data_IF_570567513843
#
_entry.id   IF_570567513843
#
_cell.length_a   1.000
_cell.length_b   1.000
_cell.length_c   1.000
_cell.angle_alpha   90.00
_cell.angle_beta   90.00
_cell.angle_gamma   90.00
#
_symmetry.space_group_name_H-M   'P 1'
#
loop_
_entity.id
_entity.type
_entity.pdbx_description
1 polymer ?
#
# COMPACT_ATOMS: atom_id res chain seq x y z
N UNK A 1 -10.36 -17.02 27.92
CA UNK A 1 -9.04 -17.43 27.54
C UNK A 1 -8.91 -17.37 25.79
N UNK A 2 -7.79 -16.57 25.87
CA UNK A 2 -6.94 -16.10 24.62
C UNK A 2 -6.38 -17.49 23.57
N UNK A 3 -6.80 -17.39 22.57
CA UNK A 3 -5.69 -18.58 21.85
C UNK A 3 -5.14 -17.76 20.79
N UNK A 4 -4.17 -17.87 20.20
CA UNK A 4 -3.73 -17.16 19.21
C UNK A 4 -2.83 -18.22 18.48
N UNK A 5 -3.30 -17.98 17.45
CA UNK A 5 -3.05 -19.35 16.14
C UNK A 5 -2.08 -18.80 15.44
N UNK A 6 -1.00 -19.22 15.06
CA UNK A 6 -0.08 -18.29 13.94
C UNK A 6 -0.53 -18.90 12.46
N UNK A 7 0.12 -17.43 11.78
CA UNK A 7 -0.63 -17.96 10.43
C UNK A 7 0.14 -19.46 9.51
N UNK A 8 -0.43 -19.71 8.40
CA UNK A 8 -0.07 -20.88 7.63
C UNK A 8 1.15 -20.32 6.76
N UNK A 9 1.48 -19.23 6.49
CA UNK A 9 2.10 -18.26 5.41
C UNK A 9 3.70 -18.33 5.63
N UNK A 10 4.35 -18.37 5.64
CA UNK A 10 6.01 -18.32 4.77
C UNK A 10 6.10 -16.61 4.82
N UNK A 11 5.82 -15.77 5.56
CA UNK A 11 5.50 -14.18 5.54
C UNK A 11 7.16 -14.04 4.92
N UNK A 12 8.32 -14.93 5.65
CA UNK A 12 9.59 -13.91 5.67
C UNK A 12 10.22 -14.40 4.13
N UNK A 13 9.40 -15.46 3.56
CA UNK A 13 10.07 -15.88 2.18
C UNK A 13 9.42 -15.21 1.27
N UNK A 14 7.88 -14.70 1.85
CA UNK A 14 6.79 -14.61 0.25
C UNK A 14 6.38 -12.91 0.51
N UNK A 15 7.22 -11.92 1.78
CA UNK A 15 6.94 -10.86 1.86
C UNK A 15 7.87 -9.79 1.98
N UNK A 16 8.10 -8.48 1.52
CA UNK A 16 9.20 -7.57 1.84
C UNK A 16 8.38 -6.37 2.38
N UNK A 17 8.92 -5.75 3.58
CA UNK A 17 8.09 -4.61 3.85
C UNK A 17 9.07 -3.19 3.88
N UNK A 18 8.98 -2.43 2.94
CA UNK A 18 10.25 -1.54 2.92
C UNK A 18 9.84 0.31 2.97
N UNK A 19 10.30 0.91 3.71
CA UNK A 19 10.01 1.88 4.15
C UNK A 19 11.22 2.98 3.06
N UNK A 20 10.68 3.41 1.72
CA UNK A 20 11.63 4.31 1.41
C UNK A 20 12.05 6.11 1.97
N UNK A 21 13.29 6.30 2.08
CA UNK A 21 13.99 7.16 2.76
C UNK A 21 14.17 8.95 2.50
N UNK A 22 13.98 8.68 1.10
CA UNK A 22 15.05 10.12 0.37
C UNK A 22 13.86 10.10 -1.03
N UNK A 23 12.50 9.80 -0.65
CA UNK A 23 11.30 10.43 -1.07
C UNK A 23 10.68 11.74 -0.60
N UNK A 24 10.59 12.94 -1.45
CA UNK A 24 10.16 13.82 -0.69
C UNK A 24 8.30 14.07 -0.29
N UNK A 25 7.94 13.17 0.65
CA UNK A 25 6.18 12.89 0.89
C UNK A 25 5.03 14.16 0.45
N UNK A 26 5.79 15.34 0.47
CA UNK A 26 4.85 16.38 0.25
C UNK A 26 5.59 17.28 -1.13
N UNK A 27 5.87 16.61 -2.08
CA UNK A 27 5.88 17.00 -3.54
C UNK A 27 5.47 15.51 -4.13
N UNK A 28 4.06 16.08 -4.69
CA UNK A 28 3.34 15.24 -5.86
C UNK A 28 4.10 14.57 -7.00
N UNK A 29 4.97 15.39 -7.42
CA UNK A 29 6.09 15.34 -8.54
C UNK A 29 7.06 13.84 -7.84
N UNK A 30 7.67 13.69 -6.65
CA UNK A 30 8.39 12.56 -6.40
C UNK A 30 7.51 11.75 -6.24
N UNK A 31 6.44 12.10 -5.59
CA UNK A 31 5.58 10.47 -5.11
C UNK A 31 5.17 9.71 -6.65
N UNK A 32 4.97 10.48 -7.61
CA UNK A 32 4.51 10.14 -8.75
C UNK A 32 5.58 9.70 -9.41
N UNK A 33 6.40 9.96 -9.45
CA UNK A 33 7.97 9.46 -9.91
C UNK A 33 8.01 8.43 -8.85
N UNK A 34 8.22 7.93 -7.98
CA UNK A 34 8.63 6.54 -7.31
C UNK A 34 7.68 5.51 -7.73
N UNK A 35 6.26 6.11 -7.29
CA UNK A 35 5.50 5.04 -7.87
C UNK A 35 5.32 4.62 -8.96
N UNK A 36 5.51 5.40 -9.66
CA UNK A 36 5.42 4.99 -11.64
C UNK A 36 6.95 3.94 -11.71
N UNK A 37 7.95 4.53 -10.89
CA UNK A 37 9.51 3.12 -10.97
C UNK A 37 8.64 2.35 -10.51
N UNK A 38 8.15 2.28 -9.27
CA UNK A 38 8.05 0.72 -8.44
C UNK A 38 6.71 0.06 -9.16
N UNK A 39 5.59 0.69 -9.86
CA UNK A 39 5.11 -0.06 -10.37
C UNK A 39 5.47 -0.76 -11.62
N UNK A 40 6.37 -0.33 -12.50
CA UNK A 40 7.26 -1.00 -13.50
C UNK A 40 8.11 -2.13 -13.18
N UNK A 41 8.77 -1.46 -12.03
CA UNK A 41 9.49 -2.53 -11.72
C UNK A 41 8.59 -4.04 -11.16
N UNK A 42 7.73 -3.71 -10.68
CA UNK A 42 6.39 -4.97 -10.43
C UNK A 42 5.97 -5.38 -11.34
N UNK A 43 6.09 -4.86 -12.50
CA UNK A 43 5.43 -4.84 -14.01
C UNK A 43 3.83 -4.65 -13.35
N UNK A 44 3.50 -4.21 -13.05
CA UNK A 44 2.24 -3.86 -12.77
C UNK A 44 1.41 -4.77 -11.58
N UNK A 45 -0.11 -5.36 -11.71
CA UNK A 45 -0.56 -5.92 -10.05
C UNK A 45 -0.53 -4.77 -9.18
N UNK A 46 -0.29 -3.88 -9.06
CA UNK A 46 0.39 -2.71 -7.84
C UNK A 46 -0.93 -1.71 -7.68
N UNK A 47 -1.07 -1.44 -5.94
CA UNK A 47 -1.88 -1.01 -5.93
C UNK A 47 -1.62 0.19 -4.49
N UNK A 48 -1.72 1.66 -5.35
CA UNK A 48 -1.14 2.63 -4.70
C UNK A 48 -2.34 3.55 -3.78
N UNK A 49 -2.63 3.26 -2.33
CA UNK A 49 -2.65 3.77 -1.69
C UNK A 49 -2.56 4.94 -0.84
N UNK A 50 -3.96 6.08 -1.02
CA UNK A 50 -3.74 7.64 -0.42
C UNK A 50 -4.37 7.78 0.58
N UNK A 51 -4.20 8.73 1.33
CA UNK A 51 -4.76 9.78 2.51
C UNK A 51 -5.97 10.55 1.78
N UNK A 52 -5.80 11.16 0.65
CA UNK A 52 -6.51 12.43 0.58
C UNK A 52 -6.78 11.97 -1.21
N UNK A 53 -7.87 12.20 -1.54
CA UNK A 53 -8.61 12.54 -2.97
C UNK A 53 -7.34 13.27 -4.07
N UNK A 54 -7.34 15.05 -2.72
CA UNK A 54 -6.41 15.50 -3.72
C UNK A 54 -5.14 15.18 -4.17
N UNK A 55 -4.39 14.55 -3.27
CA UNK A 55 -3.56 13.97 -3.47
C UNK A 55 -3.14 12.69 -4.60
N UNK A 56 -4.53 12.21 -4.54
CA UNK A 56 -4.57 10.48 -5.99
C UNK A 56 -4.67 11.42 -7.10
N UNK A 57 -5.49 12.11 -7.48
CA UNK A 57 -5.66 13.04 -8.60
C UNK A 57 -4.42 13.65 -8.88
N UNK A 58 -3.15 13.99 -8.56
CA UNK A 58 -2.15 15.06 -8.57
C UNK A 58 -1.14 14.17 -8.87
N UNK A 59 -1.13 12.53 -8.55
CA UNK A 59 -0.38 11.48 -8.85
C UNK A 59 -0.70 10.98 -10.05
N UNK A 60 -1.99 10.52 -9.75
CA UNK A 60 -2.73 9.92 -11.19
C UNK A 60 -2.16 10.88 -12.83
N UNK A 61 -2.34 11.99 -12.35
CA UNK A 61 -2.43 12.57 -13.86
C UNK A 61 -0.73 12.70 -14.25
N UNK A 62 0.41 12.13 -13.42
CA UNK A 62 1.53 12.47 -13.84
C UNK A 62 1.83 10.74 -14.06
N UNK A 63 0.97 9.67 -13.87
CA UNK A 63 1.23 8.36 -13.91
C UNK A 63 0.33 7.20 -15.25
N UNK A 64 -0.74 8.72 -15.31
CA UNK A 64 -1.29 7.91 -16.63
C UNK A 64 -0.68 7.54 -17.76
N UNK A 65 -0.17 8.49 -18.33
CA UNK A 65 0.44 8.32 -19.75
C UNK A 65 1.65 7.64 -19.84
N UNK A 66 2.81 7.39 -18.93
CA UNK A 66 4.22 7.14 -18.82
C UNK A 66 3.81 5.33 -18.16
N UNK A 67 2.76 4.76 -17.70
CA UNK A 67 2.16 3.89 -17.37
C UNK A 67 1.38 3.36 -18.85
N UNK A 68 0.71 3.98 -19.37
CA UNK A 68 0.23 3.51 -20.73
C UNK A 68 1.29 2.92 -22.01
N UNK A 69 2.30 3.75 -21.80
CA UNK A 69 3.45 3.87 -23.01
C UNK A 69 4.21 2.47 -22.26
N UNK A 70 3.86 1.79 -21.32
CA UNK A 70 4.91 0.61 -20.72
C UNK A 70 3.35 -0.53 -21.17
N UNK A 71 2.48 -0.03 -21.75
CA UNK A 71 1.39 -1.12 -21.49
C UNK A 71 0.32 -1.31 -20.05
N UNK A 72 0.80 -0.61 -19.04
CA UNK A 72 0.22 -1.16 -18.11
C UNK A 72 -1.24 0.01 -17.86
N UNK A 73 -2.44 -0.70 -17.31
CA UNK A 73 -3.68 0.00 -17.57
C UNK A 73 -3.48 0.45 -15.50
N UNK A 74 -4.08 1.65 -15.53
CA UNK A 74 -4.24 2.42 -14.80
C UNK A 74 -5.49 2.88 -13.87
N UNK A 75 -6.36 2.46 -13.82
CA UNK A 75 -7.37 2.56 -12.82
C UNK A 75 -7.57 3.31 -11.33
N UNK A 76 -8.61 4.48 -11.07
CA UNK A 76 -8.00 4.95 -9.88
C UNK A 76 -9.55 5.83 -9.58
N UNK A 77 -9.63 5.21 -8.35
CA UNK A 77 -10.63 6.00 -7.47
C UNK A 77 -11.24 7.36 -7.56
N UNK A 78 -12.15 7.43 -7.52
CA UNK A 78 -12.78 9.45 -7.57
C UNK A 78 -12.18 9.88 -9.23
N UNK A 79 -11.55 9.38 -9.79
CA UNK A 79 -11.37 9.53 -11.22
C UNK A 79 -12.19 9.14 -12.19
N UNK A 80 -11.85 7.70 -12.12
CA UNK A 80 -12.61 7.01 -13.21
C UNK A 80 -14.69 6.58 -12.58
N UNK A 81 -15.29 7.05 -13.75
CA UNK A 81 -16.61 7.12 -13.63
C UNK A 81 -17.12 5.58 -12.64
N UNK A 82 -16.62 4.94 -12.42
CA UNK A 82 -16.78 3.61 -11.38
C UNK A 82 -16.95 3.58 -9.74
N UNK A 83 -17.97 2.35 -9.18
CA UNK A 83 -17.72 2.51 -8.30
C UNK A 83 -16.77 1.66 -7.47
N UNK A 84 -16.39 1.61 -6.34
CA UNK A 84 -15.16 1.17 -5.55
C UNK A 84 -15.05 -0.66 -5.95
N UNK A 85 -16.24 -1.50 -6.03
CA UNK A 85 -16.48 -2.44 -5.99
C UNK A 85 -16.20 -2.61 -7.34
N UNK A 86 -16.99 -2.30 -8.62
CA UNK A 86 -16.37 -2.26 -9.95
C UNK A 86 -14.50 -2.39 -10.60
N UNK A 87 -14.14 -1.44 -9.54
CA UNK A 87 -12.67 -0.77 -10.07
C UNK A 87 -12.36 -2.34 -9.35
N UNK A 88 -12.23 -2.75 -8.36
CA UNK A 88 -11.53 -3.82 -7.85
C UNK A 88 -11.99 -4.89 -8.37
N UNK A 89 -12.91 -5.16 -8.78
CA UNK A 89 -13.41 -6.64 -9.93
C UNK A 89 -12.60 -6.34 -11.31
N UNK A 90 -12.23 -5.23 -11.72
CA UNK A 90 -11.42 -4.74 -13.18
C UNK A 90 -9.81 -5.50 -12.31
N UNK A 91 -9.83 -4.27 -11.52
CA UNK A 91 -7.88 -4.88 -10.99
C UNK A 91 -7.86 -6.31 -10.82
N UNK A 92 -8.87 -7.06 -10.32
CA UNK A 92 -8.42 -8.39 -10.03
C UNK A 92 -8.61 -9.22 -10.99
N UNK A 93 -9.38 -8.85 -12.39
CA UNK A 93 -9.61 -9.73 -13.96
C UNK A 93 -8.15 -9.20 -14.57
N UNK A 94 -7.40 -7.97 -14.16
CA UNK A 94 -6.59 -7.69 -15.23
C UNK A 94 -5.21 -7.47 -14.04
N UNK A 95 -4.57 -9.34 -14.39
CA UNK A 95 -3.55 -9.25 -13.21
C UNK A 95 -2.24 -8.06 -13.39
N UNK A 96 -2.18 -7.34 -14.68
CA UNK A 96 -1.11 -6.34 -14.17
C UNK A 96 -1.38 -4.81 -14.76
N UNK A 97 -2.54 -4.82 -14.38
CA UNK A 97 -3.26 -3.22 -13.50
C UNK A 97 -2.68 -2.81 -12.39
N UNK A 98 -2.35 -1.26 -12.55
CA UNK A 98 -2.31 -0.84 -11.36
C UNK A 98 -3.66 -0.07 -11.08
N UNK A 99 -4.22 0.14 -8.94
CA UNK A 99 -5.34 1.19 -8.95
C UNK A 99 -4.91 1.68 -8.05
N UNK A 100 -5.30 3.13 -7.92
CA UNK A 100 -5.33 4.11 -7.21
C UNK A 100 -6.65 4.25 -6.29
N UNK A 101 -6.65 3.94 -4.84
CA UNK A 101 -7.47 4.34 -4.20
C UNK A 101 -7.24 4.87 -2.81
N UNK A 102 -8.53 4.88 -1.66
CA UNK A 102 -8.46 5.30 -0.33
C UNK A 102 -9.10 4.73 0.29
N UNK A 103 -9.24 4.96 1.58
CA UNK A 103 -9.50 3.75 2.64
C UNK A 103 -10.85 2.87 1.89
N UNK A 104 -11.46 3.35 1.15
CA UNK A 104 -12.52 2.26 0.85
C UNK A 104 -12.22 1.14 -0.53
N UNK A 105 -11.36 1.25 -1.02
CA UNK A 105 -10.14 0.73 -2.28
C UNK A 105 -9.89 0.04 -0.84
N UNK A 106 -9.04 0.24 0.33
CA UNK A 106 -8.01 -0.79 1.41
C UNK A 106 -8.94 -1.44 1.64
N UNK A 107 -9.95 -1.39 2.28
CA UNK A 107 -11.27 -2.12 2.93
C UNK A 107 -11.88 -3.02 2.20
N UNK A 108 -11.69 -2.48 1.31
CA UNK A 108 -12.67 -3.71 -0.40
C UNK A 108 -11.95 -4.32 -0.92
N UNK A 109 -10.75 -4.28 -0.83
CA UNK A 109 -9.95 -5.34 -1.89
C UNK A 109 -9.60 -6.56 -1.34
N UNK A 110 -10.34 -7.50 -1.86
CA UNK A 110 -10.23 -9.11 -1.89
C UNK A 110 -9.24 -9.20 -3.31
N UNK A 111 -8.38 -9.45 -3.76
CA UNK A 111 -7.37 -9.73 -4.76
C UNK A 111 -6.30 -10.52 -4.39
N UNK A 112 -6.51 -12.10 -4.32
CA UNK A 112 -5.85 -12.95 -4.38
C UNK A 112 -4.91 -13.28 -5.61
N UNK A 113 -3.82 -13.37 -5.61
CA UNK A 113 -2.92 -14.28 -6.30
C UNK A 113 -1.91 -12.69 -7.35
N UNK A 114 -0.99 -13.58 -8.44
CA UNK A 114 -0.28 -12.19 -8.60
C UNK A 114 -1.55 -10.94 -9.29
N UNK A 115 -2.58 -10.83 -9.10
CA UNK A 115 -3.17 -9.33 -9.34
C UNK A 115 -2.67 -8.42 -8.25
N UNK A 116 -2.45 -8.69 -7.21
CA UNK A 116 -2.24 -7.95 -6.06
C UNK A 116 -0.84 -8.24 -5.72
N UNK A 117 0.38 -7.71 -6.35
CA UNK A 117 1.59 -8.53 -5.32
C UNK A 117 2.78 -6.86 -5.36
N UNK A 118 2.17 -5.47 -5.37
CA UNK A 118 2.82 -4.85 -4.78
C UNK A 118 1.75 -3.72 -4.64
N UNK A 119 1.79 -3.36 -2.43
CA UNK A 119 1.42 -2.23 -2.30
C UNK A 119 1.77 -1.26 -1.79
N UNK A 120 1.41 -0.01 -2.26
CA UNK A 120 2.44 1.32 -1.71
C UNK A 120 1.61 2.27 -0.93
N UNK A 121 1.78 3.09 -0.05
CA UNK A 121 1.43 3.67 0.48
C UNK A 121 1.59 5.30 0.49
N UNK A 122 1.42 5.74 0.34
CA UNK A 122 1.78 7.32 -0.41
C UNK A 122 2.21 7.95 1.19
N UNK A 123 1.55 7.89 2.16
CA UNK A 123 1.75 8.43 3.05
C UNK A 123 1.09 7.40 4.57
N UNK A 124 1.72 7.52 5.80
CA UNK A 124 0.72 6.93 7.34
C UNK A 124 -0.32 7.09 7.21
N UNK A 125 -1.48 5.97 7.28
CA UNK A 125 -2.75 5.84 7.14
C UNK A 125 -3.47 6.90 8.08
N UNK A 126 -2.95 7.86 8.85
CA UNK A 126 -2.83 8.90 9.77
C UNK A 126 -5.27 8.65 10.14
N UNK A 127 -5.69 8.28 11.46
CA UNK A 127 -6.87 8.46 11.45
C UNK A 127 -7.04 10.21 11.09
N UNK A 128 -8.62 11.00 10.26
CA UNK A 128 -9.26 11.81 10.23
C UNK A 128 -9.05 12.68 11.41
N UNK A 129 -8.75 13.94 12.02
CA UNK A 129 -9.02 14.48 13.18
C UNK A 129 -10.31 15.66 12.99
N UNK A 130 -11.34 14.31 12.70
CA UNK A 130 -13.09 14.60 13.26
C UNK A 130 -13.04 15.46 14.62
N UNK A 131 -14.40 15.13 14.67
CA UNK A 131 -15.26 15.66 16.63
C UNK A 131 -15.18 14.72 17.20
N UNK A 132 -15.48 13.52 16.60
CA UNK A 132 -15.63 12.42 16.98
C UNK A 132 -14.26 11.34 17.34
N UNK A 133 -13.43 11.37 16.58
CA UNK A 133 -11.87 11.13 16.57
C UNK A 133 -11.73 11.58 17.23
N UNK A 134 -11.41 13.19 18.19
CA UNK A 134 -11.16 13.82 18.91
C UNK A 134 -11.52 13.61 20.22
N UNK A 135 -12.86 13.33 20.58
CA UNK A 135 -13.10 12.63 21.74
C UNK A 135 -12.67 11.29 21.85
N UNK A 136 -12.66 10.53 21.31
CA UNK A 136 -12.34 9.13 21.34
C UNK A 136 -10.32 9.29 21.90
N UNK A 137 -9.57 9.67 21.03
CA UNK A 137 -8.38 9.97 21.30
C UNK A 137 -8.23 10.27 22.64
N UNK A 138 -9.21 11.69 23.28
CA UNK A 138 -8.87 12.03 24.61
C UNK A 138 -9.30 10.53 25.71
N UNK A 139 -10.49 9.68 25.32
CA UNK A 139 -10.64 8.96 26.26
C UNK A 139 -9.63 8.10 26.25
N UNK A 140 -9.19 7.83 25.22
CA UNK A 140 -8.50 6.04 25.09
C UNK A 140 -7.22 6.03 24.81
N UNK A 141 -6.56 7.09 25.03
CA UNK A 141 -4.79 7.15 25.27
C UNK A 141 -4.39 8.13 24.15
N UNK A 142 -4.81 8.94 23.99
CA UNK A 142 -3.86 9.90 22.67
C UNK A 142 -3.22 9.36 21.73
N UNK A 143 -1.88 9.74 22.00
CA UNK A 143 -1.24 9.09 20.63
C UNK A 143 -1.38 7.73 20.65
N UNK A 144 -1.51 7.00 21.36
CA UNK A 144 -1.27 5.52 21.38
C UNK A 144 -3.29 5.42 20.70
N UNK A 145 -3.79 5.82 21.09
CA UNK A 145 -5.12 5.83 19.94
C UNK A 145 -4.78 5.67 18.50
N UNK A 146 -4.08 6.52 18.27
CA UNK A 146 -3.73 7.24 16.54
C UNK A 146 -2.48 5.86 16.47
N UNK A 147 -1.94 5.69 17.19
CA UNK A 147 -0.86 4.48 16.82
C UNK A 147 -2.01 3.12 16.43
N UNK A 148 -2.81 3.18 17.25
CA UNK A 148 -3.40 1.60 17.14
C UNK A 148 -3.88 1.51 15.55
N UNK A 149 -4.98 2.64 15.71
CA UNK A 149 -5.45 2.68 14.38
C UNK A 149 -4.64 2.85 13.34
N UNK A 150 -3.84 3.55 13.23
CA UNK A 150 -2.56 3.53 11.90
C UNK A 150 -2.04 2.33 11.76
N UNK A 151 -1.87 1.55 12.89
CA UNK A 151 -1.16 -0.12 12.89
C UNK A 151 -2.08 -0.95 12.43
N UNK A 152 -3.56 -0.67 12.49
CA UNK A 152 -4.60 -1.79 12.27
C UNK A 152 -4.87 -1.46 10.96
N UNK A 153 -4.88 -0.32 10.04
CA UNK A 153 -5.04 0.14 8.89
C UNK A 153 -3.65 -0.57 7.75
N UNK A 154 -2.45 -0.62 8.38
CA UNK A 154 -1.52 -1.05 7.88
C UNK A 154 -0.75 -2.40 7.85
N UNK A 155 -1.52 -3.13 8.74
CA UNK A 155 -1.68 -4.88 9.14
C UNK A 155 -2.75 -5.22 8.19
N UNK A 156 -3.94 -4.94 7.82
CA UNK A 156 -5.31 -4.41 7.30
C UNK A 156 -4.85 -4.81 5.56
N UNK A 157 -4.00 -3.67 5.01
CA UNK A 157 -3.70 -3.48 3.80
C UNK A 157 -2.65 -4.60 3.65
N UNK A 158 -1.62 -4.65 4.24
CA UNK A 158 -0.57 -5.59 4.17
C UNK A 158 -1.03 -6.71 4.09
N UNK A 159 -2.07 -7.16 5.31
CA UNK A 159 -2.83 -8.97 4.77
C UNK A 159 -3.16 -9.17 3.40
N UNK A 160 -3.59 -8.10 2.95
CA UNK A 160 -4.23 -8.30 1.44
C UNK A 160 -3.04 -8.99 0.10
N UNK A 161 -2.24 -8.54 0.88
CA UNK A 161 -0.63 -9.15 -0.15
C UNK A 161 -0.33 -10.72 -0.45
N UNK A 162 -0.75 -11.38 0.99
CA UNK A 162 -0.83 -12.74 0.91
C UNK A 162 -1.93 -13.55 0.93
N UNK A 163 -2.51 -14.38 0.05
CA UNK A 163 -3.57 -14.87 0.60
C UNK A 163 -3.71 -16.24 0.35
N UNK A 164 -2.73 -16.53 -0.72
CA UNK A 164 -2.24 -17.89 -0.97
C UNK A 164 -1.11 -18.29 -0.74
N UNK A 165 -0.97 -19.76 -0.38
CA UNK A 165 0.92 -20.51 -0.10
C UNK A 165 1.96 -19.60 -1.19
N UNK A 166 1.28 -19.60 -2.53
CA UNK A 166 2.01 -19.13 -3.45
C UNK A 166 2.09 -17.79 -4.14
N UNK A 167 1.73 -17.23 -3.15
CA UNK A 167 1.17 -15.66 -3.58
C UNK A 167 2.74 -14.80 -2.68
N UNK A 168 3.37 -13.81 -3.43
CA UNK A 168 4.42 -12.99 -3.29
C UNK A 168 3.88 -11.62 -3.16
N UNK A 169 4.60 -10.50 -2.25
CA UNK A 169 4.22 -9.05 -2.00
C UNK A 169 5.06 -8.72 -1.50
N UNK A 170 4.85 -7.31 -1.97
CA UNK A 170 6.07 -6.22 -1.24
C UNK A 170 4.88 -5.53 -1.06
N UNK A 171 5.21 -4.47 0.28
CA UNK A 171 4.50 -3.29 0.71
C UNK A 171 5.73 -2.29 0.54
N UNK A 172 5.83 -1.29 0.50
CA UNK A 172 6.09 0.00 0.49
C UNK A 172 5.39 0.88 1.11
N UNK A 173 5.92 2.00 1.99
CA UNK A 173 6.04 3.08 2.37
C UNK A 173 6.49 4.63 2.08
N UNK A 174 5.95 5.00 1.49
CA UNK A 174 6.85 6.50 0.73
C UNK A 174 6.93 7.58 1.77
N UNK A 175 6.59 7.19 3.07
CA UNK A 175 6.52 8.16 4.13
C UNK A 175 8.14 7.97 5.00
N UNK A 176 9.11 8.59 5.03
CA UNK A 176 10.09 8.65 5.53
C UNK A 176 9.83 9.04 7.14
N UNK A 177 9.16 9.67 7.54
CA UNK A 177 8.91 9.71 8.94
C UNK A 177 8.69 8.51 9.97
N UNK A 178 7.75 7.53 8.78
CA UNK A 178 6.72 6.34 9.00
C UNK A 178 7.87 5.70 10.88
N UNK A 179 7.20 5.93 11.88
CA UNK A 179 7.71 5.08 13.22
C UNK A 179 8.02 4.15 12.92
N UNK A 180 9.31 3.08 13.25
CA UNK A 180 8.76 1.75 13.12
C UNK A 180 7.94 1.22 13.84
N UNK A 181 7.70 1.79 15.13
CA UNK A 181 6.77 0.93 16.10
C UNK A 181 5.03 0.86 15.17
N UNK A 182 5.05 1.81 14.28
CA UNK A 182 3.58 1.28 12.93
C UNK A 182 3.50 -0.04 12.67
N UNK A 183 4.87 -0.38 12.32
CA UNK A 183 4.99 -1.82 11.67
C UNK A 183 5.00 -3.05 12.85
N UNK A 184 4.97 -2.53 13.97
CA UNK A 184 4.75 -4.07 14.80
C UNK A 184 3.37 -5.11 14.96
N UNK A 185 2.69 -4.53 14.00
CA UNK A 185 1.20 -5.51 13.83
C UNK A 185 1.62 -6.30 12.57
N UNK A 186 2.33 -5.99 11.88
CA UNK A 186 3.25 -7.16 10.74
C UNK A 186 3.51 -8.29 11.29
N UNK A 187 3.27 -9.11 10.61
CA UNK A 187 3.76 -10.89 10.92
C UNK A 187 5.46 -10.43 11.23
N UNK A 188 5.49 -11.53 12.48
CA UNK A 188 6.99 -11.62 13.30
C UNK A 188 8.33 -11.84 11.99
N UNK A 189 7.49 -12.41 10.99
CA UNK A 189 8.57 -13.08 10.30
C UNK A 189 9.12 -11.95 8.85
N UNK A 190 8.17 -11.03 8.95
CA UNK A 190 8.24 -9.55 7.86
C UNK A 190 9.58 -8.50 8.73
N UNK A 191 10.77 -8.28 7.91
CA UNK A 191 11.51 -7.33 7.84
C UNK A 191 11.07 -6.48 7.57
N UNK A 192 11.08 -5.30 8.51
CA UNK A 192 10.84 -4.00 7.44
C UNK A 192 12.31 -3.19 7.57
N UNK A 193 12.63 -3.08 6.08
CA UNK A 193 14.19 -2.28 5.67
C UNK A 193 13.44 -0.90 5.31
N UNK A 194 14.76 0.45 5.20
CA UNK A 194 14.55 1.72 5.67
C UNK A 194 15.47 1.63 4.50
N UNK A 195 15.07 2.12 3.09
CA UNK A 195 15.92 2.53 1.88
C UNK A 195 15.49 3.48 1.23
N UNK A 196 16.78 3.25 0.27
CA UNK A 196 16.69 4.46 -0.93
C UNK A 196 15.97 3.86 -1.76
N UNK A 197 15.32 5.05 -2.58
CA UNK A 197 14.31 4.17 -3.91
C UNK A 197 14.85 3.45 -4.98
N UNK A 198 16.02 4.20 -5.04
CA UNK A 198 16.45 2.63 -5.90
C UNK A 198 16.51 1.40 -5.45
N UNK A 199 17.30 0.98 -3.98
CA UNK A 199 17.19 0.12 -3.65
C UNK A 199 15.85 -0.63 -3.40
N UNK A 200 14.43 0.33 -3.73
CA UNK A 200 13.47 -0.01 -3.06
C UNK A 200 12.82 -0.67 -4.79
N UNK A 201 13.19 -0.27 -5.23
CA UNK A 201 13.19 -0.58 -7.18
C UNK A 201 13.88 -1.67 -7.22
N UNK A 202 15.05 -1.95 -6.65
CA UNK A 202 15.64 -2.93 -7.04
C UNK A 202 15.32 -4.61 -6.42
N UNK A 203 14.98 -4.11 -5.34
CA UNK A 203 13.78 -5.43 -4.25
C UNK A 203 12.65 -5.94 -4.69
N UNK A 204 12.01 -5.03 -5.34
CA UNK A 204 10.82 -4.77 -5.60
C UNK A 204 11.18 -5.87 -7.26
N UNK A 205 11.78 -5.25 -7.93
CA UNK A 205 11.96 -6.56 -9.34
C UNK A 205 12.58 -7.93 -9.11
N UNK A 206 13.41 -8.04 -7.75
CA UNK A 206 13.74 -8.90 -7.50
C UNK A 206 12.94 -9.98 -6.66
N UNK A 207 12.10 -9.80 -6.08
CA UNK A 207 11.20 -10.63 -4.80
C UNK A 207 10.62 -10.60 -5.95
N UNK A 208 9.64 -10.12 -7.11
CA UNK A 208 8.63 -10.19 -8.08
C UNK A 208 8.90 -10.75 -9.09
N UNK A 209 10.25 -10.99 -9.42
CA UNK A 209 10.52 -12.00 -10.60
C UNK A 209 10.10 -13.18 -10.80
N UNK A 210 9.50 -13.43 -11.77
CA UNK A 210 8.32 -14.83 -12.17
C UNK A 210 9.68 -15.85 -13.07
#
# INVERSE_FOLDING_TARGET
RTVRLDSPFDYGAKARALVVTDVGRDDPRQVAAAMRELFLAAGGGALGLFTAIRRLRAVHERLVEPLAERGLALYAQHIDPLDPGTLIDIFRAEKDACLLGTDAVRDGVDVPGEALRLLVFDRIPWPRPDILHKARRERFGGRGYDDAIARARIAQAFGRLIRRADDKGVFVMLDAAAPSRLFASLPPAVVVERVSLVEAIERVASHLAR
#
